data_IF_518357066417
#
_entry.id   IF_518357066417
#
_cell.length_a   1.000
_cell.length_b   1.000
_cell.length_c   1.000
_cell.angle_alpha   90.00
_cell.angle_beta   90.00
_cell.angle_gamma   90.00
#
_symmetry.space_group_name_H-M   'P 1'
#
loop_
_entity.id
_entity.type
_entity.pdbx_description
1 polymer ?
#
# COMPACT_ATOMS: atom_id res chain seq x y z
N UNK A 1 -31.43 43.84 -24.87
CA UNK A 1 -30.24 43.61 -23.63
C UNK A 1 -30.33 42.67 -24.04
N UNK A 2 -29.23 42.22 -24.70
CA UNK A 2 -27.48 42.12 -23.86
C UNK A 2 -27.69 40.79 -23.34
N UNK A 3 -26.31 40.19 -22.88
CA UNK A 3 -25.42 40.15 -24.14
C UNK A 3 -24.73 38.69 -23.35
N UNK A 4 -25.07 37.09 -24.31
CA UNK A 4 -23.84 36.29 -24.29
C UNK A 4 -22.84 36.56 -24.56
N UNK A 5 -21.63 36.27 -24.59
CA UNK A 5 -19.97 36.46 -24.09
C UNK A 5 -20.01 37.68 -23.52
N UNK A 6 -18.44 37.30 -23.35
CA UNK A 6 -17.74 38.40 -22.85
C UNK A 6 -17.67 39.00 -21.45
N UNK A 7 -16.97 37.80 -20.54
CA UNK A 7 -16.13 37.40 -19.29
C UNK A 7 -15.63 36.81 -19.27
N UNK A 8 -15.03 36.03 -19.80
CA UNK A 8 -13.33 36.23 -19.65
C UNK A 8 -12.94 36.39 -17.96
N UNK A 9 -12.29 35.23 -17.59
CA UNK A 9 -11.49 35.66 -16.21
C UNK A 9 -11.28 36.56 -14.97
N UNK A 10 -11.92 35.89 -13.62
CA UNK A 10 -11.21 36.07 -12.81
C UNK A 10 -12.17 35.69 -11.35
N UNK A 11 -12.02 34.39 -10.64
CA UNK A 11 -12.44 34.30 -9.58
C UNK A 11 -11.23 32.93 -9.12
N UNK A 12 -10.04 32.85 -8.69
CA UNK A 12 -9.78 32.42 -7.64
C UNK A 12 -9.63 31.34 -7.47
N UNK A 13 -8.99 30.47 -7.28
CA UNK A 13 -7.72 30.26 -5.93
C UNK A 13 -8.79 29.85 -4.94
N UNK A 14 -8.98 28.77 -5.08
CA UNK A 14 -9.96 27.80 -4.03
C UNK A 14 -9.29 27.08 -3.84
N UNK A 15 -8.53 26.60 -2.67
CA UNK A 15 -8.45 25.27 -1.63
C UNK A 15 -6.62 24.36 -1.86
N UNK A 16 -5.62 25.21 -2.26
CA UNK A 16 -4.08 24.94 -1.60
C UNK A 16 -4.44 24.91 -0.43
N UNK A 17 -5.33 24.18 0.54
CA UNK A 17 -4.67 23.89 2.14
C UNK A 17 -5.05 22.25 2.34
N UNK A 18 -4.71 21.11 1.26
CA UNK A 18 -4.64 19.68 1.97
C UNK A 18 -3.75 19.94 3.24
N UNK A 19 -4.02 19.85 4.01
CA UNK A 19 -3.80 19.82 5.34
C UNK A 19 -2.50 19.10 5.48
N UNK A 20 -1.93 19.79 6.24
CA UNK A 20 -0.53 18.70 6.65
C UNK A 20 -0.79 17.16 6.83
N UNK A 21 -0.62 16.03 6.65
CA UNK A 21 0.06 14.61 7.47
C UNK A 21 1.70 14.85 7.50
N UNK A 22 2.40 15.68 7.95
CA UNK A 22 3.56 15.06 8.87
C UNK A 22 3.81 15.09 9.92
N UNK A 23 3.20 13.91 10.05
CA UNK A 23 3.68 12.45 10.68
C UNK A 23 3.59 11.03 10.34
N UNK A 24 4.84 10.79 10.60
CA UNK A 24 5.35 9.48 10.09
C UNK A 24 6.60 9.50 10.54
N UNK A 25 6.49 8.82 12.05
CA UNK A 25 7.53 8.72 13.31
C UNK A 25 7.26 6.78 12.31
N UNK A 26 8.75 6.66 11.98
CA UNK A 26 8.53 4.88 12.08
C UNK A 26 8.15 3.99 12.41
N UNK A 27 6.80 4.11 11.62
CA UNK A 27 6.22 2.52 11.70
C UNK A 27 6.64 1.87 10.32
N UNK A 28 7.03 2.05 9.54
CA UNK A 28 7.30 1.19 8.08
C UNK A 28 8.11 -0.37 8.84
N UNK A 29 8.69 -0.18 9.98
CA UNK A 29 9.19 -1.59 10.17
C UNK A 29 8.15 -2.58 11.33
N UNK A 30 6.83 -1.97 11.55
CA UNK A 30 5.96 -2.77 12.14
C UNK A 30 5.09 -3.43 11.34
N UNK A 31 4.24 -2.70 10.31
CA UNK A 31 3.69 -3.04 9.02
C UNK A 31 4.28 -3.82 8.39
N UNK A 32 5.49 -3.62 7.88
CA UNK A 32 6.25 -4.98 7.23
C UNK A 32 6.45 -6.27 7.90
N UNK A 33 6.92 -6.35 9.06
CA UNK A 33 7.53 -7.27 10.01
C UNK A 33 5.45 -8.13 10.26
N UNK A 34 5.13 -7.49 10.23
CA UNK A 34 3.61 -8.33 10.18
C UNK A 34 2.65 -8.96 9.20
N UNK A 35 2.92 -8.21 8.20
CA UNK A 35 2.74 -8.23 6.41
C UNK A 35 3.83 -9.73 6.56
N UNK A 36 5.05 -10.03 6.29
CA UNK A 36 5.66 -11.00 6.45
C UNK A 36 5.20 -11.98 7.15
N UNK A 37 4.39 -11.97 8.24
CA UNK A 37 4.06 -13.16 9.06
C UNK A 37 2.67 -13.46 9.02
N UNK A 38 2.23 -12.78 8.37
CA UNK A 38 0.99 -13.38 7.18
C UNK A 38 0.85 -13.87 6.47
N UNK A 39 1.97 -13.36 5.15
CA UNK A 39 2.63 -14.29 3.93
C UNK A 39 3.28 -15.58 4.89
N UNK A 40 3.90 -15.85 5.56
CA UNK A 40 4.35 -16.72 5.85
C UNK A 40 3.40 -17.84 6.43
N UNK A 41 2.25 -17.45 6.70
CA UNK A 41 1.23 -18.29 7.51
C UNK A 41 0.41 -18.79 6.28
N UNK A 42 0.18 -17.62 5.44
CA UNK A 42 -0.86 -18.36 4.64
C UNK A 42 -0.16 -19.61 3.16
N UNK A 43 1.22 -19.25 3.26
CA UNK A 43 2.29 -20.03 2.88
C UNK A 43 2.09 -21.48 3.65
N UNK A 44 2.39 -21.37 4.80
CA UNK A 44 2.00 -23.26 5.79
C UNK A 44 0.88 -23.44 5.55
N UNK A 45 -0.61 -22.80 5.61
CA UNK A 45 -1.87 -23.20 5.23
C UNK A 45 -1.92 -23.90 4.32
N UNK A 46 -1.08 -23.51 2.88
CA UNK A 46 -1.50 -23.83 1.51
C UNK A 46 -0.62 -25.12 1.76
N UNK A 47 0.80 -25.01 2.16
CA UNK A 47 1.46 -26.57 2.42
C UNK A 47 0.97 -27.81 3.43
N UNK A 48 0.09 -27.18 4.44
CA UNK A 48 -0.73 -28.09 5.13
C UNK A 48 -2.24 -28.85 4.11
N UNK A 49 -2.22 -28.02 3.47
CA UNK A 49 -3.89 -28.13 2.17
C UNK A 49 -3.35 -29.21 1.33
N UNK A 50 -1.69 -29.46 1.14
CA UNK A 50 -1.36 -30.00 0.03
C UNK A 50 -1.41 -29.10 -1.60
N UNK A 51 -1.93 -27.34 -1.33
CA UNK A 51 -1.94 -26.81 -2.45
C UNK A 51 -0.48 -26.30 -2.83
N UNK A 52 0.74 -26.75 -2.12
CA UNK A 52 2.30 -26.15 -2.61
C UNK A 52 3.31 -27.60 -2.00
N UNK A 53 3.89 -28.10 -2.88
CA UNK A 53 5.10 -29.02 -2.84
C UNK A 53 6.13 -28.33 -1.80
N UNK A 54 6.81 -29.12 -1.03
CA UNK A 54 7.45 -29.02 0.38
C UNK A 54 8.91 -28.16 -0.31
N UNK A 55 9.32 -28.64 -1.68
CA UNK A 55 9.96 -27.76 -2.72
C UNK A 55 9.45 -26.34 -2.69
N UNK A 56 8.25 -26.30 -2.88
CA UNK A 56 7.84 -24.42 -3.23
C UNK A 56 7.86 -23.90 -2.11
N UNK A 57 7.11 -24.60 -0.98
CA UNK A 57 6.92 -23.90 0.66
C UNK A 57 8.50 -23.76 1.04
N UNK A 58 9.21 -23.98 0.54
CA UNK A 58 10.99 -24.06 1.31
C UNK A 58 11.39 -22.56 0.61
N UNK A 59 11.14 -22.66 -0.70
CA UNK A 59 11.70 -21.63 -1.56
C UNK A 59 11.10 -20.40 -1.48
N UNK A 60 9.45 -20.22 -1.19
CA UNK A 60 8.57 -18.78 -0.73
C UNK A 60 9.61 -18.58 0.45
N UNK A 61 9.09 -19.63 1.60
CA UNK A 61 9.35 -18.73 3.14
C UNK A 61 10.70 -18.52 2.73
N UNK A 62 11.65 -19.19 2.04
CA UNK A 62 13.01 -18.66 2.26
C UNK A 62 13.14 -17.14 1.40
N UNK A 63 12.52 -16.94 0.08
CA UNK A 63 12.18 -15.22 -0.52
C UNK A 63 11.81 -14.41 0.53
N UNK A 64 10.42 -14.68 1.21
CA UNK A 64 9.73 -13.83 2.60
C UNK A 64 10.83 -13.71 3.33
N UNK A 65 11.78 -14.52 3.80
CA UNK A 65 12.73 -14.07 5.04
C UNK A 65 13.78 -13.40 4.48
N UNK A 66 14.01 -13.84 3.31
CA UNK A 66 15.72 -12.96 2.56
C UNK A 66 15.29 -11.50 2.01
N UNK A 67 13.74 -11.51 1.52
CA UNK A 67 13.39 -9.92 1.41
C UNK A 67 13.17 -9.14 2.54
N UNK A 68 13.27 -9.46 3.79
CA UNK A 68 13.09 -8.56 5.08
C UNK A 68 14.43 -7.94 5.89
#
# INVERSE_FOLDING_TARGET
MTSATKTLMALALVGMTVSACGGGGNSTTTVQTVAIGDQLASLEKAYSEGLVTEKEYKQQRKKILDES
#
